data_IF_448488478437
#
_entry.id   IF_448488478437
#
_cell.length_a   1.000
_cell.length_b   1.000
_cell.length_c   1.000
_cell.angle_alpha   90.00
_cell.angle_beta   90.00
_cell.angle_gamma   90.00
#
_symmetry.space_group_name_H-M   'P 1'
#
loop_
_entity.id
_entity.type
_entity.pdbx_description
1 polymer ?
#
# COMPACT_ATOMS: atom_id res chain seq x y z
N UNK A 1 3.01 17.56 -5.94
CA UNK A 1 2.12 16.46 -6.83
C UNK A 1 0.55 16.83 -6.30
N UNK A 2 -0.34 16.88 -7.04
CA UNK A 2 -1.98 16.60 -6.65
C UNK A 2 -2.57 15.37 -6.55
N UNK A 3 -1.23 14.39 -5.84
CA UNK A 3 -2.33 12.64 -5.52
C UNK A 3 -2.07 12.66 -3.75
N UNK A 4 -3.11 12.56 -3.08
CA UNK A 4 -3.39 11.96 -1.76
C UNK A 4 -3.29 10.91 -1.77
N UNK A 5 -2.63 9.84 -0.76
CA UNK A 5 -2.81 8.64 -0.23
C UNK A 5 -2.87 8.17 1.05
N UNK A 6 -4.36 7.81 1.76
CA UNK A 6 -4.11 7.25 2.93
C UNK A 6 -3.71 5.97 3.37
N UNK A 7 -3.94 5.60 4.52
CA UNK A 7 -4.63 3.81 4.73
C UNK A 7 -5.26 4.35 5.78
N UNK A 8 -5.90 3.12 5.98
CA UNK A 8 -7.13 2.29 7.25
C UNK A 8 -6.60 1.23 7.59
N UNK A 9 -7.08 0.52 8.80
CA UNK A 9 -6.18 -0.72 8.96
C UNK A 9 -8.12 -1.07 9.57
N UNK A 10 -7.98 -2.31 9.36
CA UNK A 10 -9.55 -3.23 9.62
C UNK A 10 -8.43 -4.67 10.64
N UNK A 11 -8.13 -4.16 11.85
CA UNK A 11 -7.78 -5.62 12.11
C UNK A 11 -8.70 -6.49 12.92
N UNK A 12 -9.72 -6.92 12.72
CA UNK A 12 -10.50 -7.98 13.48
C UNK A 12 -11.03 -9.08 12.62
N UNK A 13 -11.46 -9.76 13.70
CA UNK A 13 -11.98 -11.22 13.08
C UNK A 13 -10.68 -11.98 12.49
N UNK A 14 -9.34 -11.83 12.85
CA UNK A 14 -8.32 -12.37 12.48
C UNK A 14 -7.58 -12.46 11.39
N UNK A 15 -8.53 -11.02 10.64
CA UNK A 15 -7.67 -10.64 9.89
C UNK A 15 -7.39 -9.22 10.15
N UNK A 16 -6.15 -9.16 9.08
CA UNK A 16 -5.57 -7.57 8.96
C UNK A 16 -5.78 -7.49 7.20
N UNK A 17 -6.79 -6.41 7.11
CA UNK A 17 -7.59 -5.16 5.92
C UNK A 17 -6.47 -4.07 5.95
N UNK A 18 -6.00 -3.92 4.74
CA UNK A 18 -5.78 -2.36 4.55
C UNK A 18 -5.98 -1.57 3.48
N UNK A 19 -6.87 -0.83 3.50
CA UNK A 19 -7.55 -0.06 2.55
C UNK A 19 -6.49 1.18 2.78
N UNK A 20 -6.74 1.27 1.05
CA UNK A 20 -6.09 2.42 0.31
C UNK A 20 -7.12 3.61 0.08
N UNK A 21 -6.85 4.66 0.57
CA UNK A 21 -7.72 5.78 -0.42
C UNK A 21 -6.64 6.83 -1.31
N UNK A 22 -6.89 6.78 -2.37
CA UNK A 22 -5.86 7.70 -2.97
C UNK A 22 -6.93 8.68 -3.98
N UNK A 23 -6.61 9.73 -4.00
CA UNK A 23 -7.21 10.72 -4.52
C UNK A 23 -6.21 11.39 -5.53
N UNK A 24 -6.70 11.70 -6.86
CA UNK A 24 -6.17 12.77 -7.89
C UNK A 24 -6.92 14.06 -7.97
N UNK A 25 -6.56 14.81 -7.02
CA UNK A 25 -6.46 16.49 -7.04
C UNK A 25 -5.93 17.47 -8.18
N UNK A 26 -5.74 16.67 -8.81
CA UNK A 26 -5.06 17.51 -9.90
C UNK A 26 -5.82 17.37 -11.34
N UNK A 27 -4.88 17.98 -12.32
CA UNK A 27 -5.47 18.18 -13.63
C UNK A 27 -5.08 17.28 -14.63
N UNK A 28 -4.21 16.12 -14.20
CA UNK A 28 -3.87 15.62 -15.33
C UNK A 28 -4.01 13.70 -14.79
N UNK A 29 -3.73 12.98 -15.71
CA UNK A 29 -4.13 11.63 -15.38
C UNK A 29 -2.95 11.19 -14.99
N UNK A 30 -2.93 10.41 -13.70
CA UNK A 30 -1.78 9.61 -13.04
C UNK A 30 -2.44 8.36 -13.16
N UNK A 31 -0.63 7.48 -12.91
CA UNK A 31 -0.88 5.76 -13.26
C UNK A 31 -0.41 5.31 -11.77
N UNK A 32 -1.48 4.84 -11.50
CA UNK A 32 -1.11 4.20 -9.77
C UNK A 32 -0.62 2.78 -10.26
N UNK A 33 0.05 2.43 -9.03
CA UNK A 33 0.40 0.98 -9.54
C UNK A 33 -0.66 -0.29 -9.49
N UNK A 34 -0.64 -1.14 -10.23
CA UNK A 34 -1.76 -2.20 -9.86
C UNK A 34 -1.67 -2.80 -8.26
N UNK A 35 -0.14 -3.11 -7.83
CA UNK A 35 -0.27 -3.25 -6.34
C UNK A 35 -1.52 -2.77 -5.50
N UNK A 36 -1.71 -1.30 -5.85
CA UNK A 36 -2.17 -0.26 -5.03
C UNK A 36 -4.31 -0.27 -5.24
N UNK A 37 -3.82 -0.48 -6.85
CA UNK A 37 -5.22 -0.50 -7.12
C UNK A 37 -6.12 -1.35 -7.65
N UNK A 38 -5.33 -2.59 -7.86
CA UNK A 38 -6.39 -3.65 -8.09
C UNK A 38 -5.96 -4.94 -7.45
N UNK A 39 -4.82 -5.29 -7.32
CA UNK A 39 -4.46 -6.57 -7.06
C UNK A 39 -4.99 -6.93 -5.59
N UNK A 40 -5.31 -8.04 -5.78
CA UNK A 40 -6.07 -9.03 -4.53
C UNK A 40 -4.91 -9.27 -3.18
N UNK A 41 -3.54 -9.69 -3.56
CA UNK A 41 -2.77 -10.40 -2.60
C UNK A 41 -1.51 -9.25 -3.00
N UNK A 42 -0.68 -8.83 -2.02
CA UNK A 42 0.85 -8.58 -2.22
C UNK A 42 2.05 -9.39 -3.02
N UNK A 43 2.69 -8.94 -3.90
CA UNK A 43 3.63 -9.58 -4.30
C UNK A 43 4.73 -9.16 -4.56
N UNK A 44 4.61 -8.16 -3.08
CA UNK A 44 6.24 -7.79 -2.93
C UNK A 44 5.92 -7.14 -1.34
N UNK A 45 7.05 -7.19 -0.67
CA UNK A 45 7.04 -6.21 0.67
C UNK A 45 6.50 -4.82 0.15
N UNK A 46 5.46 -4.45 0.30
CA UNK A 46 4.29 -3.22 0.14
C UNK A 46 4.76 -2.15 1.46
N UNK A 47 4.91 -2.51 2.25
CA UNK A 47 4.32 -1.50 4.07
C UNK A 47 5.46 -2.12 4.62
N UNK A 48 6.21 -0.67 5.08
CA UNK A 48 7.03 -0.64 6.17
C UNK A 48 5.55 -1.05 7.52
N UNK A 49 5.94 -2.07 7.55
CA UNK A 49 4.98 -2.50 8.91
C UNK A 49 6.03 -2.86 10.20
N UNK A 50 5.75 -2.41 11.48
CA UNK A 50 6.42 -2.27 12.53
C UNK A 50 5.76 -2.58 13.88
N UNK A 51 6.43 -3.13 14.89
CA UNK A 51 6.13 -3.16 16.24
C UNK A 51 5.84 -2.10 17.02
N UNK A 52 4.86 -2.02 17.81
CA UNK A 52 5.62 -0.62 18.36
C UNK A 52 4.94 -0.71 19.84
N UNK A 53 5.39 -0.39 21.12
CA UNK A 53 6.39 0.68 20.57
C UNK A 53 8.17 -0.33 20.48
N UNK A 54 9.00 -0.07 20.35
CA UNK A 54 10.14 -0.95 20.19
C UNK A 54 10.83 -0.71 18.39
N UNK A 55 9.83 -0.66 17.70
CA UNK A 55 10.03 -0.42 16.09
C UNK A 55 10.64 -1.44 15.70
N UNK A 56 10.30 -2.31 16.20
CA UNK A 56 11.02 -4.23 15.62
C UNK A 56 10.09 -4.10 13.99
N UNK A 57 11.07 -4.63 13.28
CA UNK A 57 10.24 -4.62 11.81
C UNK A 57 9.38 -5.97 11.82
N UNK A 58 8.17 -6.27 11.30
CA UNK A 58 7.50 -7.39 11.20
C UNK A 58 7.88 -7.66 9.63
N UNK A 59 8.94 -9.64 9.40
CA UNK A 59 8.99 -9.78 8.69
C UNK A 59 8.11 -9.74 7.21
N UNK A 60 8.46 -9.45 6.55
CA UNK A 60 7.41 -10.02 5.11
C UNK A 60 7.62 -11.36 4.66
N UNK A 61 6.46 -12.31 4.99
CA UNK A 61 6.48 -13.85 4.06
C UNK A 61 5.59 -14.04 3.40
N UNK A 62 5.56 -13.10 2.37
CA UNK A 62 4.42 -13.33 1.38
C UNK A 62 4.97 -13.23 0.04
N UNK A 63 4.63 -13.48 -0.99
CA UNK A 63 4.91 -14.00 -2.07
C UNK A 63 6.03 -12.82 -2.91
N UNK A 64 6.56 -13.34 -3.30
CA UNK A 64 8.00 -12.21 -3.97
C UNK A 64 8.31 -12.51 -5.54
N UNK A 65 7.28 -11.88 -6.35
CA UNK A 65 7.28 -11.81 -7.65
C UNK A 65 8.33 -10.64 -8.48
N UNK A 66 9.66 -11.90 -9.11
CA UNK A 66 11.08 -10.73 -9.44
C UNK A 66 10.43 -9.97 -10.67
N UNK A 67 10.10 -8.92 -10.79
CA UNK A 67 9.79 -8.23 -11.96
C UNK A 67 11.37 -7.46 -12.57
N UNK A 68 11.15 -7.75 -14.42
CA UNK A 68 12.47 -7.33 -14.86
C UNK A 68 12.34 -5.70 -15.33
N UNK A 69 11.60 -5.45 -15.87
CA UNK A 69 11.17 -3.89 -16.34
C UNK A 69 9.68 -3.49 -15.58
N UNK A 70 9.61 -2.48 -15.48
CA UNK A 70 8.61 -1.21 -15.59
C UNK A 70 7.85 -1.32 -17.05
N UNK A 71 6.78 -1.51 -17.15
CA UNK A 71 5.84 -0.65 -18.45
C UNK A 71 5.05 -0.16 -18.13
N UNK A 72 3.78 0.58 -19.11
CA UNK A 72 2.98 1.38 -19.04
C UNK A 72 1.62 0.59 -18.36
N UNK A 73 1.72 -0.98 -18.34
CA UNK A 73 1.07 -1.70 -18.44
C UNK A 73 0.63 -2.56 -16.85
N UNK A 74 2.10 -1.62 -16.36
CA UNK A 74 1.70 -2.30 -14.76
C UNK A 74 1.66 -0.93 -14.05
N UNK A 75 0.68 -0.23 -14.77
CA UNK A 75 -0.19 1.09 -13.84
C UNK A 75 -1.49 1.24 -13.97
N UNK A 76 -2.36 1.77 -13.49
CA UNK A 76 -3.80 2.13 -13.77
C UNK A 76 -4.38 3.25 -14.03
N UNK A 77 -4.75 3.69 -14.45
CA UNK A 77 -5.32 5.12 -14.79
C UNK A 77 -5.97 5.75 -13.56
N UNK A 78 -5.68 6.73 -13.07
CA UNK A 78 -6.83 7.40 -12.18
C UNK A 78 -7.22 8.95 -12.68
N UNK A 79 -8.39 9.33 -13.28
CA UNK A 79 -8.72 10.40 -13.21
C UNK A 79 -8.52 11.81 -12.89
N UNK A 80 -8.33 13.10 -13.70
CA UNK A 80 -8.35 14.34 -12.50
C UNK A 80 -9.35 14.41 -11.77
N UNK A 81 -9.55 14.69 -10.48
CA UNK A 81 -10.76 14.69 -9.41
C UNK A 81 -11.26 13.52 -9.58
N UNK A 82 -10.82 12.48 -8.90
CA UNK A 82 -11.47 11.31 -8.83
C UNK A 82 -10.66 10.45 -7.78
N UNK A 83 -11.50 10.06 -7.25
CA UNK A 83 -11.01 8.80 -6.05
C UNK A 83 -11.05 7.35 -6.59
N UNK A 84 -9.84 6.51 -5.92
CA UNK A 84 -10.08 5.40 -5.93
C UNK A 84 -9.96 4.54 -4.48
N UNK A 85 -10.64 3.73 -4.18
CA UNK A 85 -10.49 3.04 -2.99
C UNK A 85 -10.34 1.42 -3.45
N UNK A 86 -9.04 0.50 -2.71
CA UNK A 86 -8.41 -0.66 -2.83
C UNK A 86 -8.06 -1.23 -1.37
N UNK A 87 -8.89 -2.26 -1.06
CA UNK A 87 -8.67 -3.16 0.25
C UNK A 87 -7.64 -4.29 0.09
N UNK A 88 -6.65 -4.63 0.38
CA UNK A 88 -5.74 -5.61 0.72
C UNK A 88 -5.28 -6.37 1.70
N UNK A 89 -5.32 -7.69 1.91
CA UNK A 89 -5.46 -8.62 3.10
C UNK A 89 -4.38 -9.03 3.22
N UNK A 90 -3.53 -8.67 3.80
CA UNK A 90 -1.97 -8.63 4.44
C UNK A 90 -1.98 -9.58 5.82
N UNK A 91 -2.59 -10.40 6.70
CA UNK A 91 -3.04 -11.40 7.17
C UNK A 91 -1.58 -12.07 7.37
N UNK A 92 -1.61 -12.94 6.08
CA UNK A 92 -0.79 -13.96 5.62
C UNK A 92 0.59 -13.44 5.26
N UNK A 93 0.44 -12.46 5.27
CA UNK A 93 1.66 -11.79 4.16
C UNK A 93 2.84 -11.44 4.99
N UNK A 94 2.35 -11.10 6.35
CA UNK A 94 3.54 -10.76 7.53
C UNK A 94 3.18 -11.33 8.19
N UNK A 95 5.01 -11.80 9.06
CA UNK A 95 4.94 -12.73 9.97
C UNK A 95 4.33 -11.97 11.55
N UNK A 96 3.03 -11.51 11.38
CA UNK A 96 2.55 -11.50 12.91
C UNK A 96 3.30 -12.25 14.38
N UNK A 97 3.58 -11.47 15.16
CA UNK A 97 3.75 -11.87 16.84
C UNK A 97 2.60 -12.74 17.32
N UNK A 98 2.61 -13.36 17.80
CA UNK A 98 1.50 -14.64 18.69
C UNK A 98 0.87 -13.26 19.67
N UNK A 99 -0.36 -13.42 19.85
CA UNK A 99 -1.09 -12.49 21.02
C UNK A 99 -1.56 -10.97 20.27
N UNK A 100 -1.41 -10.33 21.40
CA UNK A 100 -2.14 -8.92 21.16
C UNK A 100 -0.82 -7.86 21.39
N UNK A 101 -0.58 -7.65 20.20
CA UNK A 101 0.39 -6.31 19.74
C UNK A 101 -0.15 -5.17 19.04
N UNK A 102 0.56 -3.79 19.05
CA UNK A 102 0.54 -2.91 18.45
C UNK A 102 1.37 -2.96 17.32
N UNK A 103 0.97 -2.10 16.25
CA UNK A 103 1.80 -2.02 15.28
C UNK A 103 1.66 -0.71 14.31
N UNK A 104 2.63 -0.70 13.60
CA UNK A 104 2.79 1.01 12.98
C UNK A 104 2.60 0.53 11.00
N UNK A 105 2.08 1.27 10.53
CA UNK A 105 2.21 0.44 9.02
C UNK A 105 2.23 2.24 8.38
N UNK A 106 2.89 2.25 7.09
CA UNK A 106 2.77 3.11 6.11
C UNK A 106 3.65 2.44 5.01
N UNK A 107 3.07 3.66 3.85
CA UNK A 107 3.43 2.84 2.13
C UNK A 107 4.23 3.95 1.96
N UNK A 108 5.62 3.94 1.12
CA UNK A 108 5.82 4.60 0.38
C UNK A 108 6.46 4.25 -0.74
N UNK A 109 5.79 4.94 -1.90
CA UNK A 109 6.47 4.16 -3.60
C UNK A 109 5.81 5.66 -4.12
N UNK A 110 6.24 4.95 -5.79
CA UNK A 110 6.09 6.32 -6.72
C UNK A 110 4.99 5.89 -7.38
N UNK A 111 4.14 7.09 -7.89
CA UNK A 111 3.08 7.09 -9.00
C UNK A 111 3.31 7.58 -10.26
N UNK A 112 2.68 7.03 -11.24
CA UNK A 112 3.18 8.41 -12.27
C UNK A 112 2.41 9.60 -12.54
N UNK A 113 3.02 10.88 -12.47
CA UNK A 113 2.45 12.10 -12.88
C UNK A 113 1.43 12.36 -13.85
N UNK A 114 2.19 11.51 -14.62
CA UNK A 114 1.27 11.19 -16.47
C UNK A 114 1.86 9.67 -16.35
N UNK A 115 0.20 9.11 -16.80
CA UNK A 115 0.04 7.88 -16.54
C UNK A 115 0.65 6.96 -18.38
N UNK A 116 0.55 8.14 -19.25
CA UNK A 116 1.37 7.76 -20.50
C UNK A 116 3.14 7.85 -20.82
N UNK A 117 3.75 8.45 -19.35
CA UNK A 117 5.21 8.65 -19.14
C UNK A 117 5.86 7.60 -18.13
N UNK A 118 6.56 6.89 -18.34
CA UNK A 118 7.19 5.70 -17.19
C UNK A 118 8.12 7.15 -16.44
N UNK A 119 8.99 7.61 -17.16
CA UNK A 119 9.88 8.78 -16.52
C UNK A 119 9.48 9.79 -15.37
N UNK A 120 7.72 9.90 -15.33
CA UNK A 120 7.20 10.73 -14.82
C UNK A 120 6.98 10.41 -13.32
N UNK A 121 7.48 9.50 -12.95
CA UNK A 121 7.46 8.73 -11.38
C UNK A 121 7.82 10.03 -10.12
N UNK A 122 6.86 10.34 -9.39
CA UNK A 122 6.67 10.95 -8.46
C UNK A 122 6.66 10.16 -6.94
N UNK A 123 7.83 10.12 -5.85
CA UNK A 123 7.27 9.37 -4.59
C UNK A 123 6.17 9.91 -4.02
N UNK A 124 5.13 9.19 -3.52
CA UNK A 124 4.24 9.17 -2.36
C UNK A 124 4.93 8.91 -1.20
N UNK A 125 3.98 9.28 0.15
CA UNK A 125 4.03 8.29 1.62
C UNK A 125 2.87 8.61 2.14
N UNK A 126 2.17 7.69 3.24
CA UNK A 126 1.27 7.93 3.74
C UNK A 126 2.05 8.06 4.85
N UNK A 127 0.90 8.75 6.27
CA UNK A 127 1.35 8.96 7.40
C UNK A 127 1.44 7.89 8.39
N UNK A 128 1.96 7.28 9.21
CA UNK A 128 2.15 5.94 9.56
C UNK A 128 0.85 5.75 10.55
N UNK A 129 -0.32 4.28 10.69
CA UNK A 129 -1.21 4.07 11.09
C UNK A 129 -0.95 3.16 12.22
N UNK A 130 -1.78 3.41 13.55
CA UNK A 130 -1.05 2.49 14.57
C UNK A 130 -2.71 1.62 14.45
N UNK A 131 -2.22 0.30 14.73
CA UNK A 131 -3.65 -0.68 14.97
C UNK A 131 -2.95 -1.66 15.61
N UNK A 132 -3.79 -2.21 16.59
CA UNK A 132 -3.74 -3.44 17.35
C UNK A 132 -4.53 -5.07 16.88
N UNK A 133 -3.44 -5.82 16.69
CA UNK A 133 -4.02 -7.03 16.02
C UNK A 133 -3.51 -8.32 17.31
N UNK A 134 -4.38 -9.37 17.15
CA UNK A 134 -4.54 -10.82 17.97
C UNK A 134 -4.40 -11.56 17.22
N UNK A 135 -3.03 -12.15 17.20
CA UNK A 135 -2.71 -12.82 16.55
C UNK A 135 -2.73 -14.49 17.51
N UNK A 136 -4.16 -15.49 17.22
CA UNK A 136 -4.01 -16.94 18.03
C UNK A 136 -2.73 -17.60 17.56
#
# INVERSE_FOLDING_TARGET
MNVHVSLSVDARHEKVLVTFLIENRGERRVGLSREIATDASLSRRLFDLRQHPGDVEVPYTGRMVKRESSSLNDYVELAPHSAHMHTIDITRAYDFWPGTHTYLICYEDAVLTDVRQLDSAAKISTEKVMFSYTQR
#
